data_IF_174203329455
#
_entry.id   IF_174203329455
#
_cell.length_a   1.000
_cell.length_b   1.000
_cell.length_c   1.000
_cell.angle_alpha   90.00
_cell.angle_beta   90.00
_cell.angle_gamma   90.00
#
_symmetry.space_group_name_H-M   'P 1'
#
loop_
_entity.id
_entity.type
_entity.pdbx_description
1 polymer ?
#
# COMPACT_ATOMS: atom_id res chain seq x y z
N UNK A 1 89.53 -21.75 30.30
CA UNK A 1 89.01 -22.38 28.98
C UNK A 1 88.57 -20.93 28.27
N UNK A 2 88.82 -20.22 27.75
CA UNK A 2 89.60 -19.89 26.06
C UNK A 2 88.50 -20.36 25.37
N UNK A 3 88.33 -19.21 24.31
CA UNK A 3 87.99 -19.18 23.36
C UNK A 3 86.57 -18.42 22.46
N UNK A 4 86.13 -16.84 22.45
CA UNK A 4 85.70 -16.83 21.37
C UNK A 4 85.99 -17.73 20.06
N UNK A 5 85.06 -17.76 18.66
CA UNK A 5 85.38 -17.48 17.51
C UNK A 5 84.66 -16.15 16.87
N UNK A 6 85.40 -15.16 16.02
CA UNK A 6 85.48 -14.17 14.80
C UNK A 6 84.22 -14.66 13.89
N UNK A 7 83.21 -14.09 13.39
CA UNK A 7 82.89 -13.87 12.30
C UNK A 7 82.48 -12.59 11.58
N UNK A 8 83.63 -11.51 11.19
CA UNK A 8 83.93 -10.89 10.35
C UNK A 8 82.80 -10.89 8.88
N UNK A 9 81.51 -10.50 8.76
CA UNK A 9 81.29 -9.84 7.35
C UNK A 9 80.54 -8.11 7.23
N UNK A 10 82.04 -7.30 6.90
CA UNK A 10 81.64 -6.36 5.47
C UNK A 10 79.94 -5.86 5.24
N UNK A 11 80.23 -4.79 4.73
CA UNK A 11 79.24 -3.71 3.84
C UNK A 11 78.59 -4.70 3.11
N UNK A 12 77.37 -3.74 2.79
CA UNK A 12 76.40 -3.28 1.40
C UNK A 12 75.62 -2.48 1.88
N UNK A 13 75.70 -1.29 1.43
CA UNK A 13 74.99 0.08 1.25
C UNK A 13 73.90 -0.22 -0.02
N UNK A 14 72.41 -0.08 0.35
CA UNK A 14 71.72 -0.29 -1.03
C UNK A 14 70.88 1.16 -0.39
N UNK A 15 71.22 2.12 -1.12
CA UNK A 15 69.97 3.40 -1.43
C UNK A 15 69.07 2.76 -1.83
N UNK A 16 67.58 2.51 -1.47
CA UNK A 16 66.91 1.93 -1.93
C UNK A 16 65.88 3.19 -1.93
N UNK A 17 66.30 3.79 -3.63
CA UNK A 17 64.63 4.50 -4.50
C UNK A 17 63.44 3.90 -4.19
N UNK A 18 63.16 5.38 -2.98
CA UNK A 18 61.32 5.06 -2.72
C UNK A 18 60.88 5.85 -3.87
N UNK A 19 59.59 4.82 -4.48
CA UNK A 19 58.65 5.12 -5.75
C UNK A 19 57.82 6.03 -5.08
N UNK A 20 57.77 7.18 -5.67
CA UNK A 20 56.41 8.35 -5.72
C UNK A 20 55.28 8.69 -6.14
N UNK A 21 54.61 6.67 -5.79
CA UNK A 21 53.44 6.29 -6.11
C UNK A 21 52.34 6.64 -4.82
N UNK A 22 52.85 7.03 -3.47
CA UNK A 22 51.73 6.83 -2.00
C UNK A 22 50.77 8.19 -1.96
N UNK A 23 51.35 9.43 -2.92
CA UNK A 23 50.70 10.50 -2.79
C UNK A 23 49.40 10.77 -3.38
N UNK A 24 49.36 9.67 -4.48
CA UNK A 24 47.82 10.19 -5.17
C UNK A 24 46.52 9.17 -5.04
N UNK A 25 47.16 8.26 -3.78
CA UNK A 25 46.26 7.47 -3.42
C UNK A 25 45.47 8.17 -2.37
N UNK A 26 45.96 8.71 -1.49
CA UNK A 26 45.51 9.18 -0.38
C UNK A 26 44.22 10.32 -1.00
N UNK A 27 44.47 11.51 -2.01
CA UNK A 27 43.56 12.29 -2.34
C UNK A 27 42.03 11.75 -2.90
N UNK A 28 42.06 10.65 -3.71
CA UNK A 28 40.64 9.81 -4.00
C UNK A 28 40.20 9.34 -3.29
N UNK A 29 40.42 9.27 -1.73
CA UNK A 29 39.87 8.73 -1.18
C UNK A 29 39.30 10.27 0.45
N UNK A 30 39.58 10.71 0.21
CA UNK A 30 39.09 12.22 0.84
C UNK A 30 38.25 12.84 -0.11
N UNK A 31 38.15 12.73 -1.82
CA UNK A 31 37.09 13.19 -2.20
C UNK A 31 36.11 12.43 -2.33
N UNK A 32 36.22 11.27 -2.19
CA UNK A 32 34.68 9.91 -1.95
C UNK A 32 34.04 10.35 -0.77
N UNK A 33 35.21 10.54 0.15
CA UNK A 33 33.77 11.16 1.68
C UNK A 33 33.45 12.39 1.33
N UNK A 34 33.88 13.32 0.84
CA UNK A 34 33.31 14.97 0.75
C UNK A 34 31.65 14.55 -0.04
N UNK A 35 31.87 13.97 -0.85
CA UNK A 35 30.90 13.36 -1.45
C UNK A 35 29.21 13.20 -0.90
N UNK A 36 29.93 12.05 0.19
CA UNK A 36 28.98 11.41 0.87
C UNK A 36 27.98 12.05 2.38
N UNK A 37 28.78 13.32 2.08
CA UNK A 37 28.39 14.10 3.30
C UNK A 37 27.59 15.15 2.82
N UNK A 38 26.81 15.18 1.18
CA UNK A 38 26.33 15.94 0.84
C UNK A 38 24.98 15.29 0.15
N UNK A 39 25.07 13.96 0.58
CA UNK A 39 23.31 13.60 0.34
C UNK A 39 22.90 14.23 1.94
N UNK A 40 21.73 14.95 1.28
CA UNK A 40 20.54 15.26 2.33
C UNK A 40 20.41 13.78 3.00
N UNK A 41 19.92 13.85 4.35
CA UNK A 41 19.41 12.81 4.74
C UNK A 41 18.14 12.04 3.74
N UNK A 42 18.13 10.70 3.56
CA UNK A 42 16.89 10.31 3.28
C UNK A 42 15.88 11.42 3.93
N UNK A 43 15.11 11.98 3.59
CA UNK A 43 13.46 12.45 4.50
C UNK A 43 13.18 11.28 5.16
N UNK A 44 12.59 11.20 6.27
CA UNK A 44 11.55 9.87 6.64
C UNK A 44 10.63 9.86 5.12
N UNK A 45 10.56 9.09 4.90
CA UNK A 45 9.07 8.70 3.89
C UNK A 45 8.15 8.72 5.20
N UNK A 46 7.45 9.60 5.32
CA UNK A 46 6.41 9.28 6.31
C UNK A 46 5.36 8.29 5.51
N UNK A 47 5.39 6.86 6.42
CA UNK A 47 4.72 6.19 5.32
C UNK A 47 3.28 6.52 4.92
N UNK A 48 2.87 7.09 3.89
CA UNK A 48 1.51 7.95 3.51
C UNK A 48 0.88 6.96 3.88
N UNK A 49 -0.43 6.79 4.02
CA UNK A 49 -1.21 6.06 4.28
C UNK A 49 -2.12 6.36 2.96
N UNK A 50 -2.67 5.13 2.45
CA UNK A 50 -3.20 5.77 1.38
C UNK A 50 -4.80 5.73 1.59
N UNK A 51 -5.10 7.47 0.96
CA UNK A 51 -6.64 7.66 1.62
C UNK A 51 -7.46 7.96 0.50
N UNK A 52 -9.10 7.30 0.75
CA UNK A 52 -9.73 7.29 -0.45
C UNK A 52 -11.19 8.04 0.25
N UNK A 53 -11.58 9.59 -0.54
CA UNK A 53 -12.68 9.96 -0.31
C UNK A 53 -13.45 9.59 -1.60
N UNK A 54 -15.31 9.46 -0.41
CA UNK A 54 -16.30 9.14 -1.67
C UNK A 54 -17.51 10.27 -0.91
N UNK A 55 -18.44 10.69 -1.95
CA UNK A 55 -19.22 11.44 -1.73
C UNK A 55 -20.42 11.05 -2.23
N UNK A 56 -21.69 11.03 -1.52
CA UNK A 56 -23.02 10.84 -2.21
C UNK A 56 -23.90 11.78 -1.16
N UNK A 57 -24.87 11.95 -2.15
CA UNK A 57 -26.30 12.27 -1.95
C UNK A 57 -27.61 11.74 -1.66
N UNK A 58 -28.09 11.55 -0.35
CA UNK A 58 -28.91 10.37 -0.85
C UNK A 58 -30.26 11.36 -0.18
N UNK A 59 -31.72 10.74 -0.43
CA UNK A 59 -32.79 11.22 -0.12
C UNK A 59 -33.44 11.23 1.38
N UNK A 60 -32.84 11.46 2.12
CA UNK A 60 -33.21 11.28 3.52
C UNK A 60 -32.56 12.21 4.37
N UNK A 61 -32.91 12.30 5.47
CA UNK A 61 -32.64 13.51 6.71
C UNK A 61 -31.21 13.21 7.34
N UNK A 62 -30.30 13.65 7.97
CA UNK A 62 -29.31 13.39 8.63
C UNK A 62 -29.35 12.17 9.49
N UNK A 63 -30.63 12.54 10.24
CA UNK A 63 -30.76 11.67 11.58
C UNK A 63 -31.20 10.68 10.89
N UNK A 64 -31.73 9.95 9.69
CA UNK A 64 -32.52 8.63 8.70
C UNK A 64 -31.11 7.92 8.65
N UNK A 65 -30.16 8.56 7.76
CA UNK A 65 -28.67 8.78 7.10
C UNK A 65 -27.79 8.14 8.56
N UNK A 66 -28.18 8.94 9.64
CA UNK A 66 -27.13 8.65 11.03
C UNK A 66 -27.63 6.92 11.44
N UNK A 67 -28.68 6.71 11.39
CA UNK A 67 -29.12 5.66 11.85
C UNK A 67 -28.41 4.62 11.20
N UNK A 68 -28.64 4.31 9.98
CA UNK A 68 -27.87 3.81 9.03
C UNK A 68 -26.55 3.82 9.34
N UNK A 69 -25.58 4.48 9.17
CA UNK A 69 -24.25 4.39 9.52
C UNK A 69 -24.03 3.78 10.65
N UNK A 70 -24.46 4.20 12.13
CA UNK A 70 -24.75 3.32 12.84
C UNK A 70 -25.27 1.59 13.05
N UNK A 71 -25.90 1.56 12.19
CA UNK A 71 -26.63 0.09 12.09
C UNK A 71 -25.14 -1.22 11.52
N UNK A 72 -24.10 -1.46 12.23
CA UNK A 72 -22.79 -2.28 12.16
C UNK A 72 -23.60 -3.13 10.71
N UNK A 73 -24.58 -3.86 11.10
CA UNK A 73 -24.95 -4.87 10.21
C UNK A 73 -24.95 -4.46 8.52
N UNK A 74 -26.12 -3.58 8.50
CA UNK A 74 -26.68 -2.73 7.56
C UNK A 74 -25.66 -1.74 6.91
N UNK A 75 -24.71 -1.55 7.28
CA UNK A 75 -23.22 -0.77 6.71
C UNK A 75 -22.65 -1.46 6.50
N UNK A 76 -22.39 -2.90 7.40
CA UNK A 76 -21.27 -4.07 6.22
C UNK A 76 -21.88 -4.70 5.56
N UNK A 77 -23.44 -5.05 4.99
CA UNK A 77 -23.58 -5.81 3.71
C UNK A 77 -23.56 -4.74 3.11
N UNK A 78 -23.08 -3.58 3.04
CA UNK A 78 -22.91 -2.85 1.58
C UNK A 78 -21.56 -2.58 1.23
N UNK A 79 -20.45 -3.74 2.31
CA UNK A 79 -19.21 -3.39 2.09
C UNK A 79 -18.89 -5.26 1.04
N UNK A 80 -18.00 -5.40 -0.02
CA UNK A 80 -18.08 -6.60 -0.32
C UNK A 80 -17.36 -7.34 0.17
N UNK A 81 -17.06 -8.52 0.09
CA UNK A 81 -16.35 -9.89 0.85
C UNK A 81 -16.37 -9.47 2.06
N UNK A 82 -17.63 -9.01 2.61
CA UNK A 82 -17.54 -9.59 4.42
C UNK A 82 -19.23 -10.28 4.64
N UNK A 83 -17.97 -11.36 5.09
CA UNK A 83 -19.00 -12.75 5.35
C UNK A 83 -19.28 -12.75 6.68
N UNK A 84 -18.95 -12.13 7.37
CA UNK A 84 -19.67 -12.44 9.23
C UNK A 84 -19.24 -11.16 9.50
N UNK A 85 -20.17 -10.90 10.62
CA UNK A 85 -20.48 -9.46 11.71
C UNK A 85 -20.54 -10.16 12.93
N UNK A 86 -20.05 -10.04 13.85
CA UNK A 86 -20.39 -10.43 15.25
C UNK A 86 -20.16 -8.68 16.07
N UNK A 87 -21.05 -8.28 16.27
CA UNK A 87 -20.83 -7.22 17.52
C UNK A 87 -20.75 -7.58 18.68
N UNK A 88 -19.75 -7.19 19.07
CA UNK A 88 -19.19 -7.13 20.92
C UNK A 88 -19.25 -6.08 21.70
N UNK A 89 -19.85 -4.74 21.53
CA UNK A 89 -20.66 -4.23 22.60
C UNK A 89 -21.29 -2.84 21.33
N UNK A 90 -21.56 -1.99 21.77
CA UNK A 90 -22.25 -0.70 21.48
C UNK A 90 -20.81 0.21 20.14
N UNK A 91 -20.29 -0.46 20.42
CA UNK A 91 -19.05 0.56 19.37
C UNK A 91 -18.03 -0.42 18.79
N UNK A 92 -17.81 -1.49 19.08
CA UNK A 92 -16.54 -2.38 18.86
C UNK A 92 -17.61 -3.76 17.85
N UNK A 93 -16.87 -3.98 17.22
CA UNK A 93 -17.41 -4.86 16.05
C UNK A 93 -16.52 -5.55 15.30
N UNK A 94 -16.36 -7.70 15.36
CA UNK A 94 -16.09 -8.29 14.79
C UNK A 94 -15.96 -8.92 13.32
N UNK A 95 -15.23 -8.47 12.39
CA UNK A 95 -15.99 -8.70 10.76
C UNK A 95 -14.76 -9.92 10.20
N UNK A 96 -15.40 -10.12 9.56
CA UNK A 96 -14.87 -11.40 8.55
C UNK A 96 -14.85 -11.48 7.16
N UNK A 97 -13.68 -10.54 6.45
CA UNK A 97 -13.51 -9.78 5.33
C UNK A 97 -12.70 -10.93 4.02
N UNK A 98 -13.56 -11.44 3.10
CA UNK A 98 -12.55 -13.04 2.06
C UNK A 98 -13.25 -11.60 0.76
N UNK A 99 -11.27 -11.50 0.38
CA UNK A 99 -11.85 -10.85 -1.31
C UNK A 99 -10.76 -11.89 -1.72
N UNK A 100 -10.35 -11.44 -3.43
CA UNK A 100 -9.89 -12.61 -4.03
C UNK A 100 -8.58 -11.46 -4.79
N UNK A 101 -7.88 -11.94 -4.43
CA UNK A 101 -6.66 -10.58 -4.77
C UNK A 101 -5.77 -11.36 -5.59
N UNK A 102 -6.18 -11.56 -7.08
CA UNK A 102 -5.91 -12.45 -8.33
C UNK A 102 -6.60 -13.63 -8.13
N UNK A 103 -5.09 -14.62 -7.95
CA UNK A 103 -5.73 -16.04 -7.91
C UNK A 103 -5.44 -16.59 -6.24
N UNK A 104 -5.11 -15.84 -5.70
CA UNK A 104 -5.07 -15.97 -3.80
C UNK A 104 -6.35 -15.71 -3.30
N UNK A 105 -6.80 -16.29 -2.32
CA UNK A 105 -8.05 -15.82 -1.48
C UNK A 105 -7.42 -15.41 -0.32
N UNK A 106 -8.00 -13.76 -0.16
CA UNK A 106 -7.15 -13.06 1.35
C UNK A 106 -8.55 -13.53 2.01
N UNK A 107 -8.51 -13.52 3.40
CA UNK A 107 -9.28 -13.73 4.22
C UNK A 107 -8.50 -12.67 5.74
N UNK A 108 -9.45 -11.85 5.89
CA UNK A 108 -8.86 -11.20 7.02
C UNK A 108 -10.09 -10.94 8.19
N UNK A 109 -9.63 -11.30 9.33
CA UNK A 109 -10.76 -10.77 10.67
C UNK A 109 -9.85 -9.19 11.09
N UNK A 110 -10.94 -8.59 11.14
CA UNK A 110 -10.90 -7.12 11.50
C UNK A 110 -11.47 -6.86 12.58
N UNK A 111 -10.71 -6.25 13.43
CA UNK A 111 -11.74 -5.51 14.72
C UNK A 111 -11.97 -3.94 14.50
N UNK A 112 -13.13 -3.72 14.24
CA UNK A 112 -14.07 -2.71 14.21
C UNK A 112 -13.60 -1.81 15.39
N UNK A 113 -13.74 -0.39 15.38
CA UNK A 113 -14.01 0.27 17.38
C UNK A 113 -14.64 1.61 16.53
N UNK A 114 -15.69 2.14 17.16
CA UNK A 114 -15.52 3.76 17.37
C UNK A 114 -14.94 4.26 18.38
N UNK A 115 -13.90 5.22 18.08
CA UNK A 115 -13.22 6.03 18.79
C UNK A 115 -14.15 7.16 19.17
N UNK A 116 -14.41 8.06 18.11
CA UNK A 116 -15.47 9.40 18.36
C UNK A 116 -16.90 9.65 17.39
N UNK A 117 -17.57 10.26 18.13
CA UNK A 117 -18.70 10.12 17.27
C UNK A 117 -19.43 11.64 17.92
N UNK A 118 -20.12 12.65 17.08
CA UNK A 118 -21.13 13.81 17.56
C UNK A 118 -22.19 13.37 16.34
N UNK A 119 -23.35 12.92 16.92
CA UNK A 119 -24.78 12.40 16.18
C UNK A 119 -25.48 14.02 15.78
N UNK A 120 -25.94 13.88 14.73
CA UNK A 120 -25.80 13.07 13.46
C UNK A 120 -24.69 12.84 12.02
N UNK A 121 -23.62 14.25 12.90
CA UNK A 121 -23.03 14.87 12.17
C UNK A 121 -21.06 14.20 11.57
N UNK A 122 -20.93 13.57 12.61
CA UNK A 122 -19.53 12.80 12.66
C UNK A 122 -19.31 11.51 13.19
N UNK A 123 -18.69 10.53 12.38
CA UNK A 123 -18.70 9.48 13.54
C UNK A 123 -16.65 9.34 12.43
N UNK A 124 -15.97 8.79 13.65
CA UNK A 124 -14.52 8.22 13.45
C UNK A 124 -14.33 6.78 13.91
N UNK A 125 -14.21 5.63 13.31
CA UNK A 125 -13.74 4.56 13.51
C UNK A 125 -12.34 3.82 13.50
N UNK A 126 -12.18 3.25 14.04
CA UNK A 126 -10.54 2.34 13.29
C UNK A 126 -10.84 0.97 13.71
N UNK A 127 -10.00 -0.05 12.42
CA UNK A 127 -10.53 -1.57 11.97
C UNK A 127 -9.10 -1.84 11.98
N UNK A 128 -8.73 -2.94 13.01
CA UNK A 128 -7.58 -3.15 12.66
C UNK A 128 -7.67 -5.15 13.14
N UNK A 129 -6.42 -5.56 11.89
CA UNK A 129 -5.79 -6.69 11.58
C UNK A 129 -4.37 -7.05 12.00
N UNK A 130 -3.92 -8.61 11.62
CA UNK A 130 -2.58 -8.50 11.72
C UNK A 130 -2.09 -7.64 10.24
N UNK A 131 -1.54 -7.08 10.88
CA UNK A 131 -0.41 -6.40 9.57
C UNK A 131 -1.49 -5.20 8.75
N UNK A 132 -2.52 -5.08 9.23
CA UNK A 132 -3.36 -3.93 8.94
C UNK A 132 -4.13 -3.21 9.94
N UNK A 133 -4.17 -1.97 9.42
CA UNK A 133 -4.87 -0.53 10.00
C UNK A 133 -5.76 0.19 9.06
N UNK A 134 -6.50 0.31 9.53
CA UNK A 134 -8.14 1.14 9.15
C UNK A 134 -8.39 2.11 9.96
N UNK A 135 -8.38 3.78 9.02
CA UNK A 135 -9.30 4.40 9.79
C UNK A 135 -10.24 4.82 8.85
N UNK A 136 -11.45 5.44 8.98
CA UNK A 136 -12.44 6.01 8.66
C UNK A 136 -13.71 6.78 9.29
N UNK A 137 -13.31 7.40 8.77
CA UNK A 137 -14.25 9.49 8.92
C UNK A 137 -15.77 8.82 7.89
N UNK A 138 -16.77 9.30 8.69
CA UNK A 138 -18.15 9.46 8.11
C UNK A 138 -18.35 11.02 8.40
N UNK A 139 -18.80 12.26 7.58
CA UNK A 139 -19.35 12.86 7.52
C UNK A 139 -20.80 13.15 7.34
N UNK A 140 -22.05 13.42 8.19
CA UNK A 140 -23.03 14.09 7.40
C UNK A 140 -23.03 15.36 6.91
N UNK A 141 -23.84 15.80 6.13
CA UNK A 141 -24.32 17.57 6.07
C UNK A 141 -25.53 17.26 5.56
N UNK A 142 -26.34 18.47 5.70
CA UNK A 142 -28.09 19.07 5.22
C UNK A 142 -27.66 19.55 4.22
N UNK A 143 -28.49 18.95 2.64
CA UNK A 143 -28.11 19.41 1.25
C UNK A 143 -29.82 19.66 1.48
N UNK A 144 -30.80 20.75 1.81
CA UNK A 144 -31.90 20.82 1.91
C UNK A 144 -32.99 19.76 2.59
N UNK A 145 -33.71 19.01 2.05
CA UNK A 145 -34.42 18.14 2.33
C UNK A 145 -33.65 16.87 2.46
N UNK A 146 -32.52 16.48 1.66
CA UNK A 146 -31.61 15.50 1.51
C UNK A 146 -30.05 15.38 2.37
N UNK A 147 -29.08 14.59 2.49
CA UNK A 147 -28.32 14.71 3.38
C UNK A 147 -26.82 14.40 2.17
N UNK A 148 -25.91 15.41 2.32
CA UNK A 148 -24.57 15.12 2.07
C UNK A 148 -23.51 13.59 2.39
N UNK A 149 -23.11 12.74 2.51
CA UNK A 149 -22.74 11.09 3.14
C UNK A 149 -20.84 11.65 3.01
N UNK A 150 -20.08 12.19 3.38
CA UNK A 150 -18.77 12.33 3.29
C UNK A 150 -18.45 10.55 4.02
N UNK A 151 -17.80 9.74 3.16
CA UNK A 151 -16.77 8.89 3.16
C UNK A 151 -15.36 8.76 3.03
N UNK A 152 -14.59 8.80 4.27
CA UNK A 152 -13.17 8.77 4.10
C UNK A 152 -12.25 7.73 4.75
N UNK A 153 -11.50 6.95 3.91
CA UNK A 153 -10.93 5.65 4.53
C UNK A 153 -9.71 5.95 4.06
N UNK A 154 -8.96 5.87 5.30
CA UNK A 154 -7.25 5.74 5.17
C UNK A 154 -7.26 4.29 5.63
N UNK A 155 -5.83 3.21 5.06
CA UNK A 155 -5.28 2.12 5.27
C UNK A 155 -4.23 1.85 5.24
N UNK A 156 -3.49 1.30 6.30
CA UNK A 156 -1.96 1.13 6.22
C UNK A 156 -1.95 -0.25 6.40
N UNK A 157 -1.17 -1.08 5.37
CA UNK A 157 -1.13 -2.10 5.30
C UNK A 157 1.02 -2.30 5.40
N UNK A 158 1.05 -3.84 6.47
CA UNK A 158 2.32 -3.35 7.09
C UNK A 158 2.70 -5.33 6.36
N UNK A 159 4.23 -5.01 6.45
CA UNK A 159 4.68 -6.60 6.16
C UNK A 159 4.24 -7.09 4.55
N UNK A 160 3.80 -8.05 4.26
CA UNK A 160 3.60 -9.05 3.62
C UNK A 160 2.07 -8.34 2.81
N UNK A 161 1.53 -8.03 3.49
CA UNK A 161 -0.09 -7.03 3.09
C UNK A 161 0.10 -5.45 2.39
N UNK A 162 1.13 -4.77 2.54
CA UNK A 162 1.79 -3.77 2.27
C UNK A 162 1.60 -3.41 0.81
N UNK A 163 2.27 -4.32 -0.20
CA UNK A 163 1.92 -4.34 -1.80
C UNK A 163 0.09 -4.72 -2.30
N UNK A 164 -0.13 -5.41 -1.00
CA UNK A 164 -1.57 -5.97 -1.69
C UNK A 164 -3.00 -4.54 -1.38
N UNK A 165 -2.80 -4.27 -0.15
CA UNK A 165 -3.25 -2.86 0.43
C UNK A 165 -3.33 -2.01 -0.94
N UNK A 166 -2.25 -1.66 -1.24
CA UNK A 166 -1.55 -0.54 -2.33
C UNK A 166 -2.38 -0.93 -3.45
N UNK A 167 -2.31 -2.49 -3.94
CA UNK A 167 -2.77 -2.76 -5.05
C UNK A 167 -4.43 -2.62 -5.43
N UNK A 168 -5.28 -3.04 -4.07
CA UNK A 168 -6.56 -3.38 -3.64
C UNK A 168 -7.31 -1.81 -3.44
N UNK A 169 -6.46 -0.67 -3.07
CA UNK A 169 -6.68 0.32 -2.99
C UNK A 169 -7.00 1.26 -4.10
N UNK A 170 -5.68 0.73 -5.01
CA UNK A 170 -5.91 1.51 -6.63
C UNK A 170 -7.04 0.76 -7.40
N UNK A 171 -7.35 -0.24 -7.58
CA UNK A 171 -8.48 -1.12 -8.32
C UNK A 171 -9.67 -1.35 -8.16
N UNK A 172 -10.27 -1.54 -6.81
CA UNK A 172 -11.25 -1.85 -6.30
C UNK A 172 -11.87 -0.87 -5.50
N UNK A 173 -11.73 0.27 -5.21
CA UNK A 173 -12.32 1.49 -4.53
C UNK A 173 -13.23 1.95 -5.40
N UNK A 174 -13.46 2.35 -6.50
CA UNK A 174 -14.51 2.31 -7.72
C UNK A 174 -15.47 1.31 -7.55
N UNK A 175 -15.71 -0.22 -7.70
CA UNK A 175 -16.32 -1.14 -7.87
C UNK A 175 -17.11 -0.73 -6.07
N UNK A 176 -16.20 -0.52 -5.31
CA UNK A 176 -16.77 -0.60 -3.62
C UNK A 176 -17.63 0.66 -3.61
N UNK A 177 -17.54 1.70 -4.40
CA UNK A 177 -17.85 2.94 -3.94
C UNK A 177 -19.66 2.44 -4.68
N UNK A 178 -19.44 2.20 -5.93
CA UNK A 178 -20.48 1.97 -7.02
C UNK A 178 -21.66 1.11 -6.43
N UNK A 179 -21.10 -0.16 -5.67
CA UNK A 179 -22.24 -1.29 -5.06
C UNK A 179 -22.56 -0.47 -3.79
N UNK A 180 -21.42 0.01 -2.97
CA UNK A 180 -22.21 1.00 -1.71
C UNK A 180 -23.33 2.15 -1.93
N UNK A 181 -23.46 2.97 -3.25
CA UNK A 181 -24.40 3.70 -3.47
C UNK A 181 -25.48 2.81 -4.12
N UNK A 182 -25.45 1.85 -4.87
CA UNK A 182 -26.94 1.16 -5.51
C UNK A 182 -27.29 0.74 -3.97
N UNK A 183 -26.67 0.34 -3.04
CA UNK A 183 -27.31 0.01 -1.50
C UNK A 183 -28.45 0.90 -0.91
N UNK A 184 -27.10 2.50 -0.98
CA UNK A 184 -27.87 4.26 -0.42
C UNK A 184 -28.87 4.14 -1.39
N UNK A 185 -29.18 3.82 -2.50
CA UNK A 185 -29.98 4.15 -3.50
C UNK A 185 -31.36 3.51 -3.11
N UNK A 186 -31.33 1.83 -2.97
CA UNK A 186 -32.43 1.14 -2.70
C UNK A 186 -32.90 1.45 -1.19
N UNK A 187 -31.82 1.91 -0.86
CA UNK A 187 -32.36 1.97 0.98
C UNK A 187 -33.31 3.47 0.95
N UNK A 188 -32.53 4.70 0.33
CA UNK A 188 -33.06 5.75 0.74
C UNK A 188 -33.29 6.68 -0.36
N UNK A 189 -33.64 6.16 -2.14
CA UNK A 189 -34.32 6.89 -2.86
C UNK A 189 -32.63 7.06 -3.91
N UNK A 190 -32.92 8.11 -4.99
CA UNK A 190 -31.65 7.96 -5.95
C UNK A 190 -30.50 9.19 -5.61
N UNK A 191 -29.11 8.48 -5.48
CA UNK A 191 -27.89 8.74 -5.30
C UNK A 191 -26.99 9.74 -6.68
N UNK A 192 -26.81 10.95 -6.41
CA UNK A 192 -25.52 11.52 -7.23
C UNK A 192 -24.24 10.72 -6.07
N UNK A 193 -23.31 9.83 -6.86
CA UNK A 193 -22.32 9.14 -6.39
C UNK A 193 -21.20 9.97 -7.33
N UNK A 194 -20.55 11.24 -6.18
CA UNK A 194 -19.34 12.07 -6.76
C UNK A 194 -17.97 10.74 -6.49
N UNK A 195 -17.13 10.11 -6.74
CA UNK A 195 -16.13 9.79 -6.27
C UNK A 195 -15.35 10.66 -6.90
N UNK A 196 -15.04 11.82 -5.90
CA UNK A 196 -13.59 12.57 -6.01
C UNK A 196 -12.67 11.45 -5.77
N UNK A 197 -11.52 11.62 -6.64
CA UNK A 197 -10.16 11.00 -6.51
C UNK A 197 -9.06 11.63 -6.29
N UNK A 198 -9.03 12.13 -5.34
CA UNK A 198 -7.22 13.34 -5.13
C UNK A 198 -6.51 12.19 -5.16
N UNK A 199 -6.05 12.30 -6.37
CA UNK A 199 -4.53 11.31 -6.59
C UNK A 199 -3.32 12.55 -6.63
N UNK A 200 -3.02 12.88 -5.70
CA UNK A 200 -1.64 13.63 -5.89
C UNK A 200 -0.97 13.24 -7.19
N UNK A 201 -0.59 13.91 -8.13
CA UNK A 201 0.22 13.47 -9.15
C UNK A 201 1.83 12.97 -8.91
N UNK A 202 2.14 11.36 -9.22
CA UNK A 202 3.59 11.38 -9.18
C UNK A 202 3.64 10.36 -10.35
N UNK A 203 4.33 10.77 -11.36
CA UNK A 203 4.64 10.74 -12.79
C UNK A 203 4.81 9.31 -12.68
N UNK A 204 3.92 8.64 -14.10
CA UNK A 204 3.99 7.03 -14.48
C UNK A 204 5.24 7.08 -15.36
N UNK A 205 6.31 6.27 -13.93
CA UNK A 205 7.30 5.51 -14.14
C UNK A 205 6.65 3.98 -15.30
N UNK A 206 6.61 4.31 -16.04
CA UNK A 206 6.14 2.54 -16.73
C UNK A 206 7.19 1.63 -17.01
N UNK A 207 7.54 0.94 -16.32
CA UNK A 207 7.94 -0.17 -16.44
C UNK A 207 7.20 -1.29 -16.72
N UNK A 208 7.45 -1.55 -18.07
CA UNK A 208 6.62 -3.00 -18.02
C UNK A 208 5.94 -3.84 -17.59
N UNK A 209 4.81 -3.51 -17.30
CA UNK A 209 3.85 -4.70 -16.43
C UNK A 209 4.11 -5.93 -16.58
N UNK A 210 4.17 -6.53 -15.74
CA UNK A 210 4.67 -8.27 -15.72
C UNK A 210 3.28 -8.98 -16.46
N UNK A 211 2.31 -8.14 -17.64
CA UNK A 211 1.16 -8.71 -18.00
C UNK A 211 1.75 -8.63 -19.29
N UNK A 212 2.62 -7.50 -20.14
CA UNK A 212 3.21 -7.72 -21.30
C UNK A 212 4.46 -8.97 -21.36
N UNK A 213 5.03 -8.76 -20.09
CA UNK A 213 5.63 -10.06 -20.09
C UNK A 213 5.05 -11.23 -20.20
N UNK A 214 4.47 -11.66 -19.38
CA UNK A 214 3.38 -13.09 -18.96
C UNK A 214 2.74 -13.18 -20.72
N UNK A 215 2.24 -11.90 -21.18
CA UNK A 215 1.41 -11.43 -22.78
C UNK A 215 2.63 -12.09 -23.91
N UNK A 216 3.62 -11.37 -23.78
CA UNK A 216 4.66 -11.88 -24.60
C UNK A 216 5.50 -13.48 -24.62
N UNK A 217 5.28 -14.13 -23.18
CA UNK A 217 5.47 -15.67 -23.03
C UNK A 217 4.45 -16.39 -23.43
N UNK A 218 3.50 -16.19 -23.25
CA UNK A 218 2.57 -17.00 -23.69
C UNK A 218 2.13 -17.15 -25.09
N UNK A 219 2.49 -16.12 -25.85
CA UNK A 219 2.53 -15.87 -27.41
C UNK A 219 3.44 -16.65 -27.82
N UNK A 220 4.48 -16.92 -27.04
CA UNK A 220 5.88 -17.62 -27.56
C UNK A 220 5.73 -18.84 -27.62
N UNK A 221 4.98 -19.53 -26.24
CA UNK A 221 4.68 -20.77 -25.87
C UNK A 221 3.77 -21.37 -26.91
N UNK A 222 2.61 -20.23 -27.30
CA UNK A 222 1.52 -20.43 -28.38
C UNK A 222 2.36 -20.94 -29.68
N UNK A 223 3.44 -20.50 -30.34
CA UNK A 223 4.23 -20.71 -31.30
C UNK A 223 4.77 -21.63 -31.17
N UNK A 224 5.55 -21.72 -30.32
CA UNK A 224 5.99 -22.92 -30.00
C UNK A 224 5.21 -24.41 -30.01
N UNK A 225 4.30 -24.03 -29.38
CA UNK A 225 3.33 -25.40 -29.49
C UNK A 225 2.92 -25.67 -30.95
N UNK A 226 2.09 -24.48 -32.15
CA UNK A 226 2.65 -24.80 -33.46
C UNK A 226 3.08 -24.98 -34.20
N UNK A 227 4.18 -24.60 -33.69
CA UNK A 227 5.61 -25.36 -34.69
C UNK A 227 5.90 -26.54 -34.66
N UNK A 228 4.94 -27.38 -33.20
CA UNK A 228 5.50 -28.86 -33.25
C UNK A 228 4.64 -29.79 -33.50
N UNK A 229 3.12 -29.09 -34.16
CA UNK A 229 2.15 -29.60 -34.51
C UNK A 229 1.76 -29.74 -35.85
N UNK A 230 3.02 -28.71 -36.71
CA UNK A 230 2.44 -28.77 -38.10
C UNK A 230 4.23 -29.93 -38.44
N UNK A 231 4.27 -30.89 -38.07
CA UNK A 231 5.42 -32.04 -38.83
C UNK A 231 4.79 -33.26 -38.95
N UNK A 232 3.73 -33.38 -40.04
CA UNK A 232 3.82 -35.10 -40.22
C UNK A 232 4.96 -35.65 -40.58
N UNK A 233 5.33 -36.32 -40.35
CA UNK A 233 6.48 -37.36 -40.80
C UNK A 233 6.22 -38.08 -42.18
N UNK A 234 6.95 -38.46 -42.73
CA UNK A 234 7.43 -38.95 -44.25
C UNK A 234 6.57 -40.72 -44.17
#
# INVERSE_FOLDING_TARGET
MVRLPHARRRALHVRRLLPSGRRRARRRRSQRRRRDRRRPPAEPVVGLMPERETRFVVDASPAEVWTFVRDVHALCSCIPGVEKVTLLDERTADLTVKEKVGVVPLIVQLRARIDAEDPPHRLHAVATADHLTMEIDVGLKPDGPRTELLGLIRVKGEGPLRPVVNSLFDKRADERAAQFAEQLEQRFGAVGAEVVVETTPEEPVQEPGWLARVGAWLRRLRQRLQARSASPGK
#
